data_IF_562830524862
#
_entry.id   IF_562830524862
#
_cell.length_a   1.000
_cell.length_b   1.000
_cell.length_c   1.000
_cell.angle_alpha   90.00
_cell.angle_beta   90.00
_cell.angle_gamma   90.00
#
_symmetry.space_group_name_H-M   'P 1'
#
loop_
_entity.id
_entity.type
_entity.pdbx_description
1 polymer ?
#
# COMPACT_ATOMS: atom_id res chain seq x y z
N UNK A 1 -14.01 5.70 -44.17
CA UNK A 1 -13.01 4.53 -43.15
C UNK A 1 -12.36 5.64 -42.22
N UNK A 2 -12.39 5.54 -40.74
CA UNK A 2 -12.11 6.40 -40.16
C UNK A 2 -11.13 4.65 -39.19
N UNK A 3 -9.99 4.99 -39.05
CA UNK A 3 -9.25 4.37 -38.60
C UNK A 3 -9.89 4.24 -36.90
N UNK A 4 -10.56 3.26 -36.67
CA UNK A 4 -10.29 2.41 -34.75
C UNK A 4 -10.15 3.62 -34.06
N UNK A 5 -10.67 3.69 -33.21
CA UNK A 5 -10.35 4.11 -31.51
C UNK A 5 -9.22 3.11 -31.47
N UNK A 6 -8.05 3.52 -30.85
CA UNK A 6 -7.45 3.20 -30.36
C UNK A 6 -7.97 2.76 -28.69
N UNK A 7 -8.03 1.41 -28.50
CA UNK A 7 -8.14 0.72 -27.34
C UNK A 7 -6.91 1.09 -26.40
N UNK A 8 -7.14 2.38 -25.54
CA UNK A 8 -6.20 2.50 -24.34
C UNK A 8 -5.95 1.08 -24.40
N UNK A 9 -5.30 0.36 -23.73
CA UNK A 9 -4.75 -0.99 -23.89
C UNK A 9 -4.76 -0.51 -22.08
N UNK A 10 -5.75 -1.42 -21.31
CA UNK A 10 -6.66 -1.02 -20.18
C UNK A 10 -5.35 -0.80 -18.88
N UNK A 11 -5.15 0.86 -18.46
CA UNK A 11 -4.35 1.11 -17.67
C UNK A 11 -3.92 0.34 -16.25
N UNK A 12 -3.82 -0.82 -16.46
CA UNK A 12 -3.75 -1.71 -15.28
C UNK A 12 -2.66 -1.98 -14.87
N UNK A 13 -2.08 -1.86 -13.86
CA UNK A 13 -0.71 -2.62 -13.16
C UNK A 13 -0.15 -3.67 -14.16
N UNK A 14 0.69 -3.67 -14.56
CA UNK A 14 0.93 -4.81 -15.24
C UNK A 14 2.68 -5.09 -15.40
N UNK A 15 3.22 -6.45 -15.34
CA UNK A 15 4.40 -6.87 -15.04
C UNK A 15 5.07 -6.20 -13.62
N UNK A 16 5.62 -5.94 -13.14
CA UNK A 16 6.51 -5.46 -12.37
C UNK A 16 5.96 -4.82 -10.91
N UNK A 17 5.17 -3.99 -11.67
CA UNK A 17 4.13 -3.11 -10.71
C UNK A 17 2.94 -3.81 -9.97
N UNK A 18 2.70 -4.74 -11.00
CA UNK A 18 1.40 -5.71 -10.30
C UNK A 18 2.29 -6.11 -9.43
N UNK A 19 3.50 -7.19 -9.23
CA UNK A 19 4.22 -7.75 -8.37
C UNK A 19 4.42 -7.24 -6.95
N UNK A 20 4.82 -6.05 -7.31
CA UNK A 20 5.43 -4.80 -5.94
C UNK A 20 4.07 -4.63 -5.12
N UNK A 21 3.17 -4.21 -6.15
CA UNK A 21 1.68 -4.65 -5.28
C UNK A 21 1.21 -5.27 -4.45
N UNK A 22 1.26 -6.48 -5.19
CA UNK A 22 1.05 -7.52 -4.64
C UNK A 22 1.45 -7.97 -3.16
N UNK A 23 3.06 -7.80 -3.46
CA UNK A 23 3.92 -8.06 -2.15
C UNK A 23 3.80 -6.53 -1.02
N UNK A 24 3.65 -5.93 -1.35
CA UNK A 24 3.18 -4.40 -0.85
C UNK A 24 2.17 -4.88 0.35
N UNK A 25 0.91 -5.06 -0.52
CA UNK A 25 -0.51 -5.47 -0.02
C UNK A 25 -0.42 -6.67 1.15
N UNK A 26 0.16 -7.83 0.60
CA UNK A 26 0.48 -8.93 1.11
C UNK A 26 1.21 -8.26 2.40
N UNK A 27 2.28 -7.69 2.51
CA UNK A 27 2.88 -7.21 3.44
C UNK A 27 2.38 -6.65 4.55
N UNK A 28 2.02 -5.69 3.97
CA UNK A 28 0.97 -4.70 5.01
C UNK A 28 -0.35 -5.16 5.35
N UNK A 29 -1.04 -6.15 4.79
CA UNK A 29 -1.94 -7.20 5.17
C UNK A 29 -1.99 -7.75 6.65
N UNK A 30 -0.38 -8.88 6.63
CA UNK A 30 -0.16 -10.05 7.06
C UNK A 30 0.15 -8.78 8.51
N UNK A 31 0.82 -7.82 8.67
CA UNK A 31 0.96 -6.69 9.40
C UNK A 31 -0.38 -6.61 10.30
N UNK A 32 -1.43 -5.95 9.45
CA UNK A 32 -2.75 -5.34 10.29
C UNK A 32 -3.89 -6.58 11.38
N UNK A 33 -3.22 -7.46 10.25
CA UNK A 33 -3.55 -8.89 10.94
C UNK A 33 -2.52 -9.40 12.21
N UNK A 34 -1.89 -9.19 12.13
CA UNK A 34 -1.07 -9.51 13.64
C UNK A 34 -1.25 -8.48 14.38
N UNK A 35 -1.40 -7.04 14.17
CA UNK A 35 -1.49 -6.40 14.80
C UNK A 35 -3.45 -6.21 15.68
N UNK A 36 -4.17 -7.00 14.74
CA UNK A 36 -5.57 -7.11 15.14
C UNK A 36 -5.21 -8.63 16.09
N UNK A 37 -4.38 -9.41 16.00
CA UNK A 37 -5.00 -10.53 16.83
C UNK A 37 -3.90 -9.99 18.14
N UNK A 38 -3.01 -9.13 18.37
CA UNK A 38 -2.74 -8.47 19.38
C UNK A 38 -3.76 -7.31 20.72
N UNK A 39 -4.66 -7.12 19.59
CA UNK A 39 -5.44 -5.85 20.47
C UNK A 39 -6.43 -5.84 19.11
N UNK A 40 -7.64 -5.27 19.83
CA UNK A 40 -8.71 -4.50 18.69
C UNK A 40 -8.20 -3.31 18.51
N UNK A 41 -8.21 -2.41 19.32
CA UNK A 41 -7.90 -1.08 19.15
C UNK A 41 -6.48 -0.84 18.15
N UNK A 42 -5.71 -1.91 18.03
CA UNK A 42 -4.43 -1.24 17.58
C UNK A 42 -4.70 -1.70 15.97
N UNK A 43 -5.91 -2.97 16.07
CA UNK A 43 -6.03 -3.78 14.70
C UNK A 43 -6.76 -2.91 13.87
N UNK A 44 -7.95 -1.88 14.65
CA UNK A 44 -8.66 -0.60 13.87
C UNK A 44 -7.38 0.24 13.28
N UNK A 45 -6.89 0.73 14.44
CA UNK A 45 -5.82 1.63 13.77
C UNK A 45 -4.84 1.07 13.01
N UNK A 46 -4.29 -0.04 12.99
CA UNK A 46 -3.88 -0.54 11.86
C UNK A 46 -4.37 -1.02 10.51
N UNK A 47 -5.57 -1.06 10.26
CA UNK A 47 -6.34 -1.51 9.37
C UNK A 47 -6.56 -0.30 8.47
N UNK A 48 -7.01 0.96 9.13
CA UNK A 48 -7.08 2.12 8.64
C UNK A 48 -6.03 3.01 8.24
N UNK A 49 -4.72 2.81 8.95
CA UNK A 49 -3.44 3.10 8.43
C UNK A 49 -3.13 2.30 7.15
N UNK A 50 -3.49 1.31 6.90
CA UNK A 50 -3.42 -0.31 6.01
C UNK A 50 -3.82 0.32 4.43
N UNK A 51 -5.26 0.89 4.92
CA UNK A 51 -6.56 1.32 3.81
C UNK A 51 -5.74 2.26 3.35
N UNK A 52 -5.40 3.18 4.00
CA UNK A 52 -4.93 4.65 3.67
C UNK A 52 -3.16 4.61 2.62
N UNK A 53 -2.67 3.50 3.44
CA UNK A 53 -1.33 3.27 2.53
C UNK A 53 -1.66 2.72 1.40
N UNK A 54 -2.25 1.55 1.44
CA UNK A 54 -2.88 0.68 -0.12
C UNK A 54 -3.54 1.39 -1.12
N UNK A 55 -4.91 3.11 -0.34
CA UNK A 55 -5.26 3.70 -1.72
C UNK A 55 -4.07 4.83 -2.10
N UNK A 56 -2.97 5.40 -0.87
CA UNK A 56 -2.04 5.76 -1.79
C UNK A 56 -0.76 4.92 -2.73
N UNK A 57 -0.75 3.81 -2.23
CA UNK A 57 0.20 2.87 -3.30
C UNK A 57 -0.41 2.49 -4.54
N UNK A 58 -2.35 2.45 -4.26
CA UNK A 58 -2.74 2.14 -5.60
C UNK A 58 -2.53 3.52 -6.67
N UNK A 59 -3.05 4.94 -5.75
CA UNK A 59 -2.72 6.05 -6.97
C UNK A 59 -1.34 6.68 -7.09
N UNK A 60 -0.48 5.65 -6.09
CA UNK A 60 0.97 6.03 -6.82
C UNK A 60 1.28 5.58 -8.16
N UNK A 61 1.47 3.94 -8.04
CA UNK A 61 1.62 3.17 -8.85
C UNK A 61 0.73 3.50 -10.81
N UNK A 62 -0.66 3.96 -10.52
CA UNK A 62 -1.45 4.37 -11.19
C UNK A 62 -0.70 5.59 -12.06
N UNK A 63 -0.02 6.44 -11.28
CA UNK A 63 0.88 7.55 -11.84
C UNK A 63 1.64 7.22 -12.87
N UNK A 64 1.55 7.84 -14.31
CA UNK A 64 2.27 6.72 -15.52
C UNK A 64 4.32 7.38 -15.22
N UNK A 65 4.56 7.42 -13.97
CA UNK A 65 5.89 7.40 -14.05
C UNK A 65 7.10 6.61 -14.23
N UNK A 66 8.53 7.08 -14.55
CA UNK A 66 9.10 5.96 -14.91
C UNK A 66 9.28 4.85 -13.21
N UNK A 67 9.37 3.81 -14.12
CA UNK A 67 9.46 2.40 -13.02
C UNK A 67 10.53 2.43 -12.33
N UNK A 68 11.72 2.71 -12.06
CA UNK A 68 12.35 3.21 -10.93
C UNK A 68 11.53 4.06 -9.83
N UNK A 69 11.29 5.04 -9.93
CA UNK A 69 10.42 6.28 -9.29
C UNK A 69 9.27 5.41 -8.48
N UNK A 70 8.69 4.31 -9.57
CA UNK A 70 7.45 4.13 -9.20
C UNK A 70 7.97 3.07 -8.16
N UNK A 71 8.63 1.95 -8.03
CA UNK A 71 8.96 1.23 -6.87
C UNK A 71 10.23 2.19 -5.98
N UNK A 72 10.35 3.44 -5.78
CA UNK A 72 11.00 3.87 -4.23
C UNK A 72 9.92 4.73 -4.19
N UNK A 73 8.77 5.12 -4.62
CA UNK A 73 7.61 5.40 -4.08
C UNK A 73 6.90 4.50 -3.01
N UNK A 74 7.07 3.35 -3.49
CA UNK A 74 6.24 2.37 -3.37
C UNK A 74 6.86 1.91 -1.89
N UNK A 75 8.09 1.54 -1.98
CA UNK A 75 9.01 1.80 -1.02
C UNK A 75 9.07 2.47 0.30
N UNK A 76 8.71 4.06 -0.49
CA UNK A 76 8.78 5.23 0.51
C UNK A 76 7.22 4.44 1.19
N UNK A 77 6.00 4.52 0.73
CA UNK A 77 4.85 4.51 1.54
C UNK A 77 4.84 3.24 1.85
N UNK A 78 5.26 2.15 1.69
CA UNK A 78 5.56 1.13 3.06
C UNK A 78 6.28 1.59 4.10
N UNK A 79 7.44 1.97 4.09
CA UNK A 79 8.31 2.54 4.99
C UNK A 79 7.29 3.63 5.78
N UNK A 80 6.80 4.25 5.54
CA UNK A 80 6.19 5.51 6.16
C UNK A 80 4.98 4.38 6.60
N UNK A 81 3.93 3.70 6.35
CA UNK A 81 2.91 2.62 7.06
C UNK A 81 3.46 1.56 8.13
N UNK A 82 4.89 1.55 7.65
CA UNK A 82 5.39 0.23 9.23
C UNK A 82 5.51 1.62 10.24
N UNK A 83 6.45 2.72 9.65
CA UNK A 83 6.45 3.63 10.83
C UNK A 83 5.46 3.94 11.79
N UNK A 84 4.23 4.55 11.28
CA UNK A 84 3.06 4.85 11.65
C UNK A 84 2.41 3.79 12.33
N UNK A 85 3.00 2.54 12.20
CA UNK A 85 2.31 1.00 12.84
C UNK A 85 3.11 1.14 14.21
N UNK A 86 4.49 0.89 13.76
CA UNK A 86 5.69 1.52 15.00
C UNK A 86 5.02 2.50 16.70
N UNK A 87 4.84 3.69 15.66
CA UNK A 87 4.45 4.92 16.50
C UNK A 87 3.22 4.10 17.41
N UNK A 88 2.20 3.55 16.90
CA UNK A 88 0.65 3.08 17.20
C UNK A 88 1.09 2.12 18.05
N UNK A 89 1.63 0.88 17.71
CA UNK A 89 1.88 -0.02 19.24
C UNK A 89 2.67 0.87 20.44
N UNK A 90 3.85 1.65 20.04
CA UNK A 90 4.38 2.45 21.36
C UNK A 90 3.56 2.94 21.88
N UNK A 91 2.00 4.16 21.16
CA UNK A 91 1.25 4.25 21.71
C UNK A 91 -0.01 3.92 22.78
N UNK A 92 -0.31 2.64 21.99
CA UNK A 92 -1.15 2.15 22.14
C UNK A 92 -1.33 1.22 23.05
N UNK A 93 -0.02 0.15 23.40
CA UNK A 93 0.22 -0.93 23.88
C UNK A 93 1.53 -0.20 25.16
N UNK A 94 2.33 1.01 24.94
CA UNK A 94 3.36 1.20 26.03
C UNK A 94 2.59 2.49 26.83
N UNK A 95 1.72 3.10 26.38
CA UNK A 95 0.67 4.21 27.46
C UNK A 95 0.21 3.38 28.57
N UNK A 96 0.73 2.95 29.19
CA UNK A 96 0.23 3.15 30.96
C UNK A 96 1.15 1.70 31.64
#
# INVERSE_FOLDING_TARGET
MKPTDEEKPASGLQGTDFAVAMFATMFMGTGAVLDTVTSVRLGAASLLVTGLGLWLLFRWLKAGRPQPVRFAGAVLIVAVVLGVRVLLKKVLLTGF
#
